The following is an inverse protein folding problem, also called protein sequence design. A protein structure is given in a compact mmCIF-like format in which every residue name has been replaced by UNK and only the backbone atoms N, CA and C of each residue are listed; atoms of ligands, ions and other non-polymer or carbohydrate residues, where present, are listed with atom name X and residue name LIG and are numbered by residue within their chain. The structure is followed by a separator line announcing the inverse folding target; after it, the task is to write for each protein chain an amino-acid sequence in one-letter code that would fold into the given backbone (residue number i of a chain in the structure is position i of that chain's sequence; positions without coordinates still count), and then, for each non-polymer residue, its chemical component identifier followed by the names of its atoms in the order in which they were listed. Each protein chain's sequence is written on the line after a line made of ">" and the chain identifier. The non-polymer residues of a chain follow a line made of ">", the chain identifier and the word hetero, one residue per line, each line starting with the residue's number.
data_IF_837448371483
#
_entry.id   IF_837448371483
#
_cell.length_a   1.000
_cell.length_b   1.000
_cell.length_c   1.000
_cell.angle_alpha   90.00
_cell.angle_beta   90.00
_cell.angle_gamma   90.00
#
_symmetry.space_group_name_H-M   'P 1'
#
loop_
_entity.id
_entity.type
_entity.pdbx_description
1 polymer ?
#
# COMPACT_ATOMS: atom_id res chain seq x y z
N UNK A 1 2.31 15.32 12.68
CA UNK A 1 1.84 15.54 11.74
C UNK A 1 2.17 17.14 10.68
N UNK A 2 1.82 17.88 10.76
CA UNK A 2 2.12 19.31 10.59
C UNK A 2 3.78 19.68 11.07
N UNK A 3 4.01 19.65 11.67
CA UNK A 3 6.10 19.71 12.36
C UNK A 3 6.54 18.88 11.55
N UNK A 4 6.04 17.70 10.80
CA UNK A 4 7.35 16.83 10.87
C UNK A 4 7.21 16.46 9.08
N UNK A 5 6.18 17.31 8.93
CA UNK A 5 5.63 17.26 7.39
C UNK A 5 6.25 18.94 7.05
N UNK A 6 7.16 19.94 7.58
CA UNK A 6 7.60 21.01 7.41
C UNK A 6 6.54 22.43 7.15
N UNK A 7 5.42 21.81 7.67
CA UNK A 7 4.21 22.99 7.19
C UNK A 7 3.62 23.71 8.18
N UNK A 8 2.18 23.94 7.90
CA UNK A 8 1.77 24.85 8.87
C UNK A 8 0.29 23.76 9.73
N UNK A 9 0.00 23.75 10.80
CA UNK A 9 -1.41 23.15 11.03
C UNK A 9 -2.35 23.26 9.98
N UNK A 10 -3.58 24.53 10.00
CA UNK A 10 -4.47 24.86 8.97
C UNK A 10 -4.17 24.04 7.77
N UNK A 11 -3.19 23.82 7.48
CA UNK A 11 -2.58 23.36 5.77
C UNK A 11 -3.00 22.08 5.68
N UNK A 12 -2.53 21.13 7.02
CA UNK A 12 -2.89 19.76 6.92
C UNK A 12 -4.60 19.59 7.17
N UNK A 13 -4.99 20.75 7.69
CA UNK A 13 -6.65 20.41 7.93
C UNK A 13 -7.39 21.07 6.36
N UNK A 14 -6.74 21.58 5.62
CA UNK A 14 -7.14 21.55 4.37
C UNK A 14 -6.72 20.54 3.50
N UNK A 15 -6.19 19.58 4.01
CA UNK A 15 -6.11 18.20 3.28
C UNK A 15 -6.99 17.28 3.95
N UNK A 16 -7.15 17.52 4.93
CA UNK A 16 -8.49 16.37 5.46
C UNK A 16 -9.81 17.09 5.18
N UNK A 17 -10.23 18.24 4.64
CA UNK A 17 -11.33 18.77 4.30
C UNK A 17 -11.20 18.85 2.92
N UNK A 18 -10.68 18.29 2.31
CA UNK A 18 -10.77 17.99 0.86
C UNK A 18 -10.87 19.83 0.06
N UNK A 19 -9.77 20.72 1.20
CA UNK A 19 -10.05 22.55 0.45
C UNK A 19 -8.77 22.59 -0.67
N UNK A 20 -7.48 22.03 0.08
CA UNK A 20 -6.38 21.42 -0.55
C UNK A 20 -5.97 20.27 -1.07
N UNK A 21 -5.61 19.97 -2.03
CA UNK A 21 -4.53 18.44 -2.39
C UNK A 21 -3.43 18.77 -1.88
N UNK A 22 -2.28 17.70 -1.26
CA UNK A 22 -1.39 17.75 -1.06
C UNK A 22 -0.31 18.03 -2.43
N UNK A 23 0.95 17.92 -2.54
CA UNK A 23 1.86 17.74 -3.47
C UNK A 23 2.20 15.83 -3.02
N UNK A 24 2.68 15.94 -4.55
CA UNK A 24 3.07 14.57 -4.31
C UNK A 24 4.28 13.99 -3.39
N UNK A 25 5.13 15.12 -3.02
CA UNK A 25 6.23 15.10 -2.08
C UNK A 25 5.41 15.18 -0.77
N UNK A 26 5.05 15.92 -0.39
CA UNK A 26 3.67 15.79 0.49
C UNK A 26 3.16 14.51 1.04
N UNK A 27 2.24 13.99 0.19
CA UNK A 27 1.70 12.96 -0.14
C UNK A 27 2.46 11.83 0.68
N UNK A 28 3.48 11.98 -0.49
CA UNK A 28 4.62 10.68 0.09
C UNK A 28 5.26 10.85 1.50
N UNK A 29 5.38 11.69 1.93
CA UNK A 29 5.95 11.67 3.56
C UNK A 29 4.58 11.76 4.24
N UNK A 30 3.81 11.85 4.05
CA UNK A 30 2.42 11.54 4.94
C UNK A 30 2.23 10.19 5.05
N UNK A 31 2.36 9.68 3.73
CA UNK A 31 2.64 7.85 3.42
C UNK A 31 3.02 7.09 4.88
N UNK A 32 4.50 7.87 4.46
CA UNK A 32 5.42 7.18 5.28
C UNK A 32 5.44 7.47 6.65
N UNK A 33 4.94 8.56 7.06
CA UNK A 33 5.03 8.97 8.69
C UNK A 33 3.76 8.45 9.11
N UNK A 34 2.73 8.05 8.49
CA UNK A 34 1.88 6.95 9.29
C UNK A 34 1.93 5.62 8.46
N UNK A 35 3.10 4.76 8.24
CA UNK A 35 3.20 3.83 7.98
C UNK A 35 2.04 2.90 6.94
N UNK A 36 1.60 3.71 6.23
CA UNK A 36 0.75 3.87 5.17
C UNK A 36 1.33 3.18 3.61
N UNK A 37 0.39 2.56 2.79
CA UNK A 37 0.96 2.82 1.38
C UNK A 37 -0.02 4.24 0.37
N UNK A 38 1.29 4.85 -0.52
CA UNK A 38 0.63 5.99 -1.04
C UNK A 38 -1.03 5.49 -1.81
N UNK A 39 -1.00 4.76 -2.11
CA UNK A 39 -2.25 4.00 -2.33
C UNK A 39 -3.28 4.58 -1.62
N UNK A 40 -3.06 3.62 -0.33
CA UNK A 40 -4.23 3.63 0.51
C UNK A 40 -4.25 4.86 1.30
N UNK A 41 -3.36 5.68 1.20
CA UNK A 41 -3.42 7.28 1.71
C UNK A 41 -4.57 8.07 0.63
N UNK A 42 -4.69 8.05 -0.78
CA UNK A 42 -5.07 8.49 -1.50
C UNK A 42 -6.55 7.76 -1.98
N UNK A 43 -6.96 7.23 -1.63
CA UNK A 43 -8.13 5.93 -1.76
C UNK A 43 -8.26 5.68 -2.88
N UNK A 44 -7.33 5.08 -3.55
CA UNK A 44 -6.81 4.35 -4.67
C UNK A 44 -7.29 2.54 -4.11
N UNK A 45 -7.21 2.34 -3.27
CA UNK A 45 -7.51 1.02 -2.52
C UNK A 45 -8.13 1.16 -1.10
N UNK A 46 -9.34 0.26 -0.78
CA UNK A 46 -9.31 0.19 0.51
C UNK A 46 -8.17 -0.63 1.61
N UNK A 47 -7.71 -1.40 1.06
CA UNK A 47 -6.65 -2.13 1.61
C UNK A 47 -5.25 -1.74 2.08
N UNK A 48 -5.05 -1.66 3.41
CA UNK A 48 -3.90 -1.72 3.94
C UNK A 48 -2.97 -2.22 3.95
N UNK A 49 -2.00 -2.20 3.01
CA UNK A 49 -0.84 -3.25 2.68
C UNK A 49 -0.08 -2.98 4.13
N UNK A 50 -0.15 -3.91 5.12
CA UNK A 50 0.75 -3.92 6.16
C UNK A 50 2.39 -4.08 6.00
N UNK A 51 3.07 -3.45 6.25
CA UNK A 51 4.80 -3.05 6.02
C UNK A 51 5.09 -4.40 5.76
N UNK A 52 4.86 -5.57 7.12
CA UNK A 52 5.70 -6.63 6.54
C UNK A 52 5.39 -7.32 5.34
N UNK A 53 3.66 -7.78 4.75
CA UNK A 53 3.38 -8.22 3.23
C UNK A 53 4.10 -7.01 2.27
N UNK A 54 4.23 -5.85 2.29
CA UNK A 54 4.98 -5.21 1.15
C UNK A 54 6.55 -5.70 1.00
N UNK A 55 7.30 -5.98 2.42
CA UNK A 55 8.26 -6.35 2.64
C UNK A 55 8.59 -7.66 1.76
N UNK A 56 8.05 -8.58 2.07
CA UNK A 56 8.10 -9.83 1.71
C UNK A 56 7.79 -10.04 -0.16
N UNK A 57 6.96 -8.98 -0.28
CA UNK A 57 6.57 -9.28 -1.90
C UNK A 57 7.71 -8.28 -2.53
N UNK A 58 8.61 -7.36 -1.81
CA UNK A 58 9.71 -7.04 -2.69
C UNK A 58 11.34 -7.61 -2.23
N UNK A 59 11.26 -8.48 -1.37
CA UNK A 59 12.09 -9.55 -1.03
C UNK A 59 11.57 -10.81 -2.26
N UNK A 60 10.83 -10.92 -2.76
CA UNK A 60 10.01 -11.87 -4.07
C UNK A 60 10.76 -11.24 -5.77
N UNK A 61 10.80 -10.12 -5.44
CA UNK A 61 10.59 -9.56 -6.62
C UNK A 61 12.35 -9.51 -6.70
N UNK A 62 13.24 -9.34 -5.72
CA UNK A 62 14.67 -9.40 -6.20
C UNK A 62 15.38 -11.37 -6.54
N UNK A 63 14.10 -11.71 -6.33
CA UNK A 63 14.71 -13.11 -6.35
C UNK A 63 14.96 -13.89 -8.07
N UNK A 64 15.75 -14.59 -8.19
CA UNK A 64 15.96 -15.01 -9.49
C UNK A 64 14.59 -15.71 -10.61
N UNK A 65 14.16 -15.04 -11.80
CA UNK A 65 13.21 -15.10 -12.10
C UNK A 65 12.75 -16.50 -12.00
N UNK A 66 13.53 -17.86 -12.19
CA UNK A 66 13.25 -18.90 -11.71
C UNK A 66 12.40 -19.43 -10.51
N UNK A 67 12.67 -18.74 -9.51
CA UNK A 67 12.58 -19.29 -7.98
C UNK A 67 11.27 -17.48 -8.16
N UNK A 68 11.16 -16.81 -8.45
CA UNK A 68 9.93 -15.80 -8.36
C UNK A 68 8.67 -16.51 -9.14
N UNK A 69 9.10 -17.21 -10.47
CA UNK A 69 7.47 -18.10 -11.35
C UNK A 69 7.41 -19.06 -10.42
N UNK A 70 7.80 -19.69 -10.17
CA UNK A 70 7.48 -21.26 -9.03
C UNK A 70 6.40 -20.53 -7.95
N UNK A 71 7.12 -18.99 -7.09
CA UNK A 71 6.66 -18.87 -5.80
C UNK A 71 5.27 -18.01 -6.40
N UNK A 72 5.31 -17.37 -7.37
CA UNK A 72 4.00 -17.10 -7.96
C UNK A 72 2.86 -17.90 -8.43
N UNK A 73 3.36 -19.15 -8.87
CA UNK A 73 2.17 -20.34 -9.27
C UNK A 73 1.82 -20.41 -8.05
N UNK A 74 2.40 -20.81 -6.90
CA UNK A 74 2.08 -21.80 -5.64
C UNK A 74 0.60 -20.43 -4.75
N UNK A 75 1.12 -18.75 -4.98
CA UNK A 75 -0.07 -17.74 -4.88
C UNK A 75 -1.06 -17.95 -5.32
N UNK A 76 -0.72 -18.18 -6.90
CA UNK A 76 -2.10 -17.73 -7.47
C UNK A 76 -2.70 -19.35 -7.70
N UNK A 77 -2.09 -20.42 -7.60
CA UNK A 77 -2.59 -21.74 -7.00
C UNK A 77 -3.91 -21.87 -5.77
N UNK A 78 -2.80 -21.05 -4.80
CA UNK A 78 -3.76 -20.59 -3.42
C UNK A 78 -4.81 -20.21 -3.64
N UNK A 79 -4.67 -19.18 -4.48
CA UNK A 79 -5.92 -18.38 -4.46
C UNK A 79 -7.27 -18.54 -5.28
N UNK A 80 -6.82 -19.30 -6.40
CA UNK A 80 -7.96 -20.55 -6.95
C UNK A 80 -8.53 -21.36 -6.28
N UNK A 81 -7.65 -22.11 -5.27
CA UNK A 81 -8.10 -23.01 -4.82
C UNK A 81 -9.27 -22.42 -3.85
N UNK A 82 -8.95 -21.71 -3.20
CA UNK A 82 -9.88 -21.01 -2.15
C UNK A 82 -10.68 -20.21 -2.87
N UNK A 83 -10.50 -19.38 -4.11
CA UNK A 83 -12.04 -19.46 -4.89
C UNK A 83 -12.95 -20.28 -5.16
N UNK A 84 -11.96 -21.54 -5.79
CA UNK A 84 -13.36 -22.73 -5.99
C UNK A 84 -13.83 -23.31 -5.04
N UNK A 85 -13.12 -23.47 -3.66
CA UNK A 85 -14.46 -23.56 -2.49
C UNK A 85 -15.30 -23.25 -2.12
N UNK A 86 -14.98 -21.33 -2.15
CA UNK A 86 -16.64 -20.45 -1.82
C UNK A 86 -17.09 -20.69 -3.09
N UNK A 87 -17.00 -21.11 -4.48
CA UNK A 87 -18.15 -20.75 -5.34
C UNK A 87 -18.56 -22.73 -5.07
N UNK A 88 -18.22 -23.36 -4.71
CA UNK A 88 -18.80 -24.68 -3.94
C UNK A 88 -19.45 -24.88 -3.49
N UNK A 89 -19.67 -23.76 -3.03
CA UNK A 89 -20.01 -23.85 -0.99
C UNK A 89 -21.89 -23.31 -1.19
#
# INVERSE_FOLDING_TARGET
>A
MAKHLGTKAPVIGRYERDEMKPSIETATKLADLLEVSLDYLVGKTDFELDTKTLLRVLEVQELPQEVREKLFYFIDMSIHDFKAKIAYT
#
